data_IF_745874276821
#
_entry.id   IF_745874276821
#
_cell.length_a   1.000
_cell.length_b   1.000
_cell.length_c   1.000
_cell.angle_alpha   90.00
_cell.angle_beta   90.00
_cell.angle_gamma   90.00
#
_symmetry.space_group_name_H-M   'P 1'
#
loop_
_entity.id
_entity.type
_entity.pdbx_description
1 polymer ?
#
# COMPACT_ATOMS: atom_id res chain seq x y z
N UNK A 1 2.53 12.93 -1.94
CA UNK A 1 3.58 11.82 -2.98
C UNK A 1 3.83 11.93 -3.86
N UNK A 2 5.44 11.73 -3.91
CA UNK A 2 5.78 11.69 -5.22
C UNK A 2 6.33 10.24 -5.91
N UNK A 3 6.38 10.45 -7.29
CA UNK A 3 6.87 8.75 -7.42
C UNK A 3 8.06 8.35 -7.34
N UNK A 4 8.07 7.38 -6.61
CA UNK A 4 9.09 6.66 -6.53
C UNK A 4 9.10 5.37 -5.49
N UNK A 5 9.80 5.06 -5.05
CA UNK A 5 9.80 3.48 -3.79
C UNK A 5 10.55 4.29 -2.62
N UNK A 6 9.22 3.12 -2.05
CA UNK A 6 8.89 4.12 -0.29
C UNK A 6 9.44 2.91 0.26
N UNK A 7 10.07 2.61 1.64
CA UNK A 7 9.84 1.91 2.84
C UNK A 7 8.78 1.54 3.83
N UNK A 8 7.55 0.89 3.63
CA UNK A 8 6.59 0.84 4.42
C UNK A 8 6.51 0.33 5.80
N UNK A 9 5.78 1.01 6.78
CA UNK A 9 5.75 0.33 8.12
C UNK A 9 3.91 -0.09 8.13
N UNK A 10 3.98 -1.23 8.19
CA UNK A 10 2.44 -1.88 8.36
C UNK A 10 1.76 -2.05 9.47
N UNK A 11 0.92 -1.55 10.26
CA UNK A 11 0.68 -2.08 11.39
C UNK A 11 -0.84 -2.51 11.56
N UNK A 12 -1.12 -3.90 11.54
CA UNK A 12 -2.31 -4.60 11.66
C UNK A 12 -3.06 -4.79 13.27
N UNK A 13 -3.34 -4.22 14.17
CA UNK A 13 -3.60 -4.04 15.51
C UNK A 13 -2.16 -4.58 16.25
N UNK A 14 -2.21 -5.25 16.94
CA UNK A 14 -0.81 -5.61 17.70
C UNK A 14 0.52 -6.00 16.66
N UNK A 15 -0.05 -6.65 15.33
CA UNK A 15 0.70 -7.01 14.26
C UNK A 15 1.62 -6.01 13.63
N UNK A 16 3.15 -6.08 13.67
CA UNK A 16 3.45 -4.75 13.20
C UNK A 16 4.42 -5.58 11.93
N UNK A 17 4.36 -5.40 10.78
CA UNK A 17 5.53 -5.91 9.56
C UNK A 17 6.40 -4.77 9.05
N UNK A 18 7.18 -4.94 8.00
CA UNK A 18 7.91 -4.06 7.19
C UNK A 18 7.34 -4.44 5.39
N UNK A 19 7.48 -3.61 4.46
CA UNK A 19 7.31 -3.51 3.59
C UNK A 19 7.73 -2.49 2.53
N UNK A 20 7.69 -2.69 1.57
CA UNK A 20 7.99 -2.07 0.47
C UNK A 20 7.15 -1.57 -1.08
N UNK A 21 7.12 -0.13 -1.47
CA UNK A 21 5.80 0.20 -2.33
C UNK A 21 6.59 1.12 -3.33
N UNK A 22 6.10 0.95 -4.80
CA UNK A 22 6.57 1.37 -5.92
C UNK A 22 5.22 2.82 -5.67
N UNK A 23 5.40 4.13 -5.85
CA UNK A 23 4.08 4.53 -5.97
C UNK A 23 3.97 5.26 -7.90
N UNK A 24 3.21 5.57 -8.30
CA UNK A 24 3.32 5.99 -9.32
C UNK A 24 1.97 7.05 -9.86
N UNK A 25 1.73 7.83 -10.07
CA UNK A 25 0.62 9.00 -10.43
C UNK A 25 0.00 8.35 -8.83
N UNK A 26 -1.46 7.84 -9.19
CA UNK A 26 -2.08 7.40 -8.08
C UNK A 26 -2.35 6.08 -8.16
N UNK A 27 -1.46 5.94 -7.93
CA UNK A 27 -1.22 4.28 -7.84
C UNK A 27 -0.18 4.07 -6.41
N UNK A 28 -0.56 3.02 -5.83
CA UNK A 28 0.80 2.31 -4.85
C UNK A 28 0.34 0.80 -5.05
N UNK A 29 1.52 0.47 -5.11
CA UNK A 29 1.80 -1.27 -5.24
C UNK A 29 3.12 -1.60 -4.39
N UNK A 30 3.00 -2.56 -3.24
CA UNK A 30 3.48 -2.53 -2.52
C UNK A 30 3.63 -4.02 -2.18
N UNK A 31 4.10 -4.38 -1.23
CA UNK A 31 4.38 -5.82 -0.77
C UNK A 31 5.14 -6.00 0.58
N UNK A 32 4.44 -7.26 1.32
CA UNK A 32 5.57 -7.39 2.30
C UNK A 32 6.00 -8.91 2.28
N UNK A 33 6.17 -9.51 3.08
CA UNK A 33 6.67 -11.25 3.28
C UNK A 33 5.89 -11.55 3.18
N UNK A 34 4.36 -11.35 3.06
CA UNK A 34 3.07 -12.41 3.31
C UNK A 34 2.06 -11.65 2.14
N UNK A 35 2.62 -10.33 1.56
CA UNK A 35 0.88 -9.70 1.10
C UNK A 35 1.38 -8.77 0.09
N UNK A 36 0.41 -8.71 -0.93
CA UNK A 36 0.46 -7.65 -1.84
C UNK A 36 -0.45 -6.38 -2.23
N UNK A 37 -0.03 -5.48 -1.83
CA UNK A 37 -0.70 -4.18 -1.68
C UNK A 37 -1.04 -3.63 -3.10
N UNK A 38 -2.25 -3.05 -3.42
CA UNK A 38 -2.48 -2.25 -4.55
C UNK A 38 -4.14 -1.21 -4.02
N UNK A 39 -3.27 -0.27 -3.99
CA UNK A 39 -3.95 1.15 -4.09
C UNK A 39 -4.01 2.07 -4.83
N UNK A 40 -5.21 2.61 -5.16
CA UNK A 40 -5.87 3.48 -5.94
C UNK A 40 -6.80 4.67 -4.68
N UNK A 41 -6.15 5.72 -5.55
CA UNK A 41 -6.69 7.25 -5.30
C UNK A 41 -8.21 6.96 -6.06
N UNK A 42 -9.40 7.15 -4.81
CA UNK A 42 -10.48 7.03 -5.37
C UNK A 42 -10.91 8.57 -5.60
N UNK A 43 -10.20 9.38 -5.00
CA UNK A 43 -10.68 11.16 -5.31
C UNK A 43 -12.05 11.65 -5.49
N UNK A 44 -13.13 11.57 -4.89
CA UNK A 44 -14.18 12.29 -5.12
C UNK A 44 -14.35 13.33 -4.47
N UNK A 45 -14.86 14.70 -5.38
CA UNK A 45 -14.86 15.78 -4.14
C UNK A 45 -14.24 15.87 -2.96
N UNK A 46 -12.47 16.10 -2.96
CA UNK A 46 -11.99 16.57 -2.26
C UNK A 46 -11.59 15.52 -0.74
N UNK A 47 -11.77 14.25 -1.05
CA UNK A 47 -11.89 13.42 0.16
C UNK A 47 -10.12 12.39 -0.63
N UNK A 48 -10.34 12.66 1.03
CA UNK A 48 -8.63 12.12 1.34
C UNK A 48 -8.61 10.10 1.15
N UNK A 49 -9.71 9.80 0.64
CA UNK A 49 -9.81 7.98 0.86
C UNK A 49 -8.94 6.97 -0.33
N UNK A 50 -8.81 6.49 0.18
CA UNK A 50 -7.71 5.54 -0.84
C UNK A 50 -7.89 4.38 -0.81
N UNK A 51 -8.46 3.19 -1.98
CA UNK A 51 -9.36 2.05 -2.04
C UNK A 51 -7.62 0.88 -1.87
N UNK A 52 -7.87 0.38 -0.94
CA UNK A 52 -6.81 -0.77 -0.82
C UNK A 52 -7.29 -1.96 -1.11
N UNK A 53 -6.38 -2.65 -1.77
CA UNK A 53 -6.90 -4.02 -2.20
C UNK A 53 -5.68 -4.66 -1.50
N UNK A 54 -6.00 -5.74 -0.56
CA UNK A 54 -4.82 -6.84 -0.07
C UNK A 54 -5.19 -8.18 -0.33
N UNK A 55 -4.15 -8.81 -0.65
CA UNK A 55 -4.11 -10.43 -1.24
C UNK A 55 -2.89 -10.98 -0.56
N UNK A 56 -3.32 -11.69 -0.19
CA UNK A 56 -1.83 -12.82 0.76
C UNK A 56 -1.90 -13.85 -0.17
N UNK A 57 -0.25 -14.49 0.31
CA UNK A 57 -0.09 -15.10 -0.78
C UNK A 57 0.57 -16.27 0.33
N UNK A 58 0.22 -17.45 0.17
CA UNK A 58 0.37 -18.17 1.46
C UNK A 58 1.42 -19.57 0.84
N UNK A 59 1.43 -19.92 -0.59
CA UNK A 59 2.64 -20.58 -1.10
C UNK A 59 2.25 -20.55 -2.60
N UNK A 60 3.15 -20.89 -3.24
CA UNK A 60 3.26 -20.73 -4.99
C UNK A 60 2.68 -21.53 -5.31
N UNK A 61 1.61 -22.33 -5.11
CA UNK A 61 1.10 -23.48 -6.00
C UNK A 61 -0.45 -22.73 -5.94
N UNK A 62 -0.56 -22.00 -4.23
CA UNK A 62 -1.80 -21.88 -4.15
C UNK A 62 -2.68 -20.97 -4.77
N UNK A 63 -1.56 -19.82 -5.15
CA UNK A 63 -2.03 -18.58 -5.91
C UNK A 63 -2.22 -17.42 -5.00
N UNK A 64 -2.92 -16.15 -5.21
CA UNK A 64 -3.21 -15.15 -4.67
C UNK A 64 -4.67 -15.64 -3.90
N UNK A 65 -4.65 -15.46 -2.54
CA UNK A 65 -5.94 -14.83 -1.67
C UNK A 65 -6.17 -13.54 -1.34
N UNK A 66 -7.46 -13.16 -1.96
CA UNK A 66 -7.36 -11.63 -2.12
C UNK A 66 -8.19 -11.25 -0.41
N UNK A 67 -7.69 -10.69 0.36
CA UNK A 67 -8.13 -10.49 2.07
C UNK A 67 -9.24 -9.56 2.00
N UNK A 68 -9.79 -8.77 0.97
CA UNK A 68 -10.74 -8.16 0.76
C UNK A 68 -10.18 -6.78 0.14
N UNK A 69 -11.29 -5.35 0.18
CA UNK A 69 -10.85 -4.47 -0.40
C UNK A 69 -11.43 -3.64 0.64
N UNK A 70 -10.64 -2.44 1.33
CA UNK A 70 -10.81 -1.50 2.20
C UNK A 70 -10.58 -0.23 1.76
N UNK A 71 -11.19 0.60 2.18
CA UNK A 71 -10.89 2.33 2.17
C UNK A 71 -9.83 2.68 3.51
N UNK A 72 -8.96 3.40 3.17
CA UNK A 72 -8.30 4.12 3.93
C UNK A 72 -8.47 5.30 4.05
N UNK A 73 -8.25 5.88 5.19
CA UNK A 73 -8.35 7.38 4.50
C UNK A 73 -6.24 8.26 5.04
N UNK A 74 -5.90 8.80 4.02
CA UNK A 74 -4.59 9.26 3.65
C UNK A 74 -4.78 10.53 5.14
N UNK A 75 -3.60 10.33 5.97
CA UNK A 75 -3.79 11.05 7.28
C UNK A 75 -2.51 11.69 7.14
N UNK A 76 -1.32 11.56 6.18
CA UNK A 76 -0.32 12.32 5.82
C UNK A 76 -0.15 12.37 4.41
N UNK A 77 0.24 12.96 3.53
CA UNK A 77 0.67 13.19 2.18
C UNK A 77 1.65 14.48 1.99
N UNK A 78 2.96 14.53 1.97
CA UNK A 78 3.80 15.37 1.70
C UNK A 78 4.81 14.42 0.74
N UNK A 79 5.53 15.54 0.14
CA UNK A 79 6.06 14.73 -1.33
C UNK A 79 6.93 13.35 -0.77
N UNK A 80 7.84 13.28 0.28
CA UNK A 80 8.47 12.04 0.28
C UNK A 80 8.05 11.16 1.70
N UNK A 81 6.68 11.26 2.17
CA UNK A 81 6.00 10.64 3.27
C UNK A 81 4.59 10.66 3.17
N UNK A 82 3.89 9.62 3.60
CA UNK A 82 2.64 9.48 3.23
C UNK A 82 2.01 7.99 4.46
N UNK A 83 1.05 8.48 4.97
CA UNK A 83 0.67 7.71 6.18
C UNK A 83 -1.34 7.99 5.95
N UNK A 84 -1.50 6.24 5.56
CA UNK A 84 -2.77 5.83 5.77
C UNK A 84 -3.47 5.26 6.94
N UNK A 85 -5.02 5.67 7.35
CA UNK A 85 -5.61 4.88 8.52
C UNK A 85 -6.74 4.33 8.17
N UNK A 86 -6.89 3.19 8.67
CA UNK A 86 -8.64 2.99 8.63
C UNK A 86 -8.93 1.72 9.29
N UNK A 87 -9.95 1.08 9.40
CA UNK A 87 -10.11 -0.05 9.99
C UNK A 87 -11.26 -1.53 8.99
N UNK A 88 -10.15 -2.43 9.03
CA UNK A 88 -10.88 -3.27 8.46
C UNK A 88 -11.42 -4.19 8.81
N UNK A 89 -12.62 -4.16 8.39
CA UNK A 89 -14.03 -5.07 8.86
C UNK A 89 -14.11 -5.91 8.65
N UNK A 90 -14.23 -7.20 9.32
CA UNK A 90 -14.16 -8.66 9.54
C UNK A 90 -14.30 -9.52 10.33
N UNK A 91 -13.69 -10.15 10.95
CA UNK A 91 -13.74 -11.31 12.25
C UNK A 91 -13.55 -9.89 13.63
N UNK A 92 -12.98 -9.31 12.86
CA UNK A 92 -12.83 -8.31 14.54
C UNK A 92 -12.28 -6.96 13.46
N UNK A 93 -12.56 -5.63 14.26
CA UNK A 93 -12.22 -4.34 14.03
C UNK A 93 -10.85 -3.93 14.35
N UNK A 94 -10.21 -4.61 12.89
CA UNK A 94 -8.89 -4.00 13.11
C UNK A 94 -8.32 -2.73 12.62
N UNK A 95 -7.75 -2.28 13.63
CA UNK A 95 -7.24 -1.20 12.92
C UNK A 95 -6.11 -0.94 12.87
N UNK A 96 -5.75 -0.75 10.86
CA UNK A 96 -4.88 -0.35 9.94
C UNK A 96 -4.00 0.83 10.08
N UNK A 97 -2.66 0.88 9.95
CA UNK A 97 -1.70 2.29 9.82
C UNK A 97 -0.66 1.90 8.54
N UNK A 98 -0.64 2.36 7.82
CA UNK A 98 0.24 2.59 6.83
C UNK A 98 0.94 3.27 6.73
N UNK A 99 2.71 3.38 7.03
CA UNK A 99 3.25 4.19 6.58
C UNK A 99 4.14 4.14 5.89
N UNK A 100 4.81 5.42 4.70
CA UNK A 100 5.44 5.44 3.92
C UNK A 100 6.40 6.26 3.45
N UNK A 101 7.81 5.80 3.64
CA UNK A 101 8.57 6.71 3.64
C UNK A 101 9.86 6.37 2.25
N UNK A 102 9.72 7.88 1.52
CA UNK A 102 10.78 7.68 -0.07
C UNK A 102 12.17 7.62 0.57
N UNK A 103 12.83 6.16 -0.53
CA UNK A 103 13.87 5.76 -0.44
C UNK A 103 14.60 5.93 -1.99
N UNK A 104 13.71 6.11 -2.53
CA UNK A 104 14.81 6.63 -4.03
C UNK A 104 13.71 6.57 -5.15
N UNK A 105 14.26 6.66 -6.38
CA UNK A 105 13.28 6.73 -7.81
C UNK A 105 13.01 5.78 -8.13
N UNK A 106 11.76 5.52 -8.83
CA UNK A 106 11.45 4.62 -9.50
C UNK A 106 12.66 3.75 -10.43
N UNK A 107 13.00 2.40 -10.95
CA UNK A 107 13.54 1.96 -11.14
C UNK A 107 13.33 2.02 -13.04
N UNK A 108 14.62 3.02 -13.95
CA UNK A 108 14.24 3.17 -15.25
C UNK A 108 14.31 1.85 -16.05
N UNK A 109 13.70 1.67 -16.79
CA UNK A 109 14.25 0.41 -17.98
C UNK A 109 15.16 0.48 -18.45
N UNK A 110 16.15 0.12 -18.63
CA UNK A 110 17.29 0.48 -19.99
C UNK A 110 16.11 0.59 -21.45
N UNK A 111 16.41 1.73 -21.48
CA UNK A 111 15.33 1.95 -23.08
C UNK A 111 16.36 1.25 -23.87
N UNK A 112 14.87 1.15 -24.97
CA UNK A 112 15.42 0.13 -26.00
C UNK A 112 16.11 -1.10 -26.40
N UNK A 113 16.11 -1.46 -24.93
CA UNK A 113 16.77 -3.09 -24.68
C UNK A 113 15.83 -3.70 -24.34
N UNK A 114 14.64 -3.83 -25.19
CA UNK A 114 13.71 -4.63 -24.72
C UNK A 114 13.11 -5.32 -26.39
#
# INVERSE_FOLDING_TARGET
>A
MIDGIYSLEITFGAEHVEGVAMVKGNSIKGLDSDRIYVAEFSGRHGETCWHFSVSRYTQPTAGLTTSGSHHLTCRQNTEKRFAFEGEITGFTNLKVIIQGDWIGELPKLATGTV
#
